data_IF_782047614104
#
_entry.id   IF_782047614104
#
_cell.length_a   1.000
_cell.length_b   1.000
_cell.length_c   1.000
_cell.angle_alpha   90.00
_cell.angle_beta   90.00
_cell.angle_gamma   90.00
#
_symmetry.space_group_name_H-M   'P 1'
#
loop_
_entity.id
_entity.type
_entity.pdbx_description
1 polymer ?
#
# COMPACT_ATOMS: atom_id res chain seq x y z
N UNK A 1 -19.57 -84.89 2.19
CA UNK A 1 -18.97 -84.11 0.64
C UNK A 1 -19.52 -83.47 0.29
N UNK A 2 -18.43 -81.81 0.63
CA UNK A 2 -18.45 -80.61 -0.22
C UNK A 2 -17.69 -80.50 -1.62
N UNK A 3 -18.61 -80.62 -3.01
CA UNK A 3 -18.01 -80.29 -3.99
C UNK A 3 -16.86 -79.20 -3.79
N UNK A 4 -15.62 -79.20 -4.08
CA UNK A 4 -14.85 -78.40 -4.70
C UNK A 4 -14.66 -77.49 -5.59
N UNK A 5 -15.65 -76.62 -5.52
CA UNK A 5 -15.60 -75.59 -6.49
C UNK A 5 -14.32 -74.53 -6.72
N UNK A 6 -13.40 -75.08 -7.38
CA UNK A 6 -11.83 -74.21 -7.50
C UNK A 6 -12.54 -73.17 -8.96
N UNK A 7 -12.43 -72.04 -8.74
CA UNK A 7 -12.71 -70.67 -9.74
C UNK A 7 -11.58 -71.33 -11.10
N UNK A 8 -12.53 -71.89 -12.37
CA UNK A 8 -12.08 -71.80 -13.65
C UNK A 8 -11.56 -70.25 -14.11
N UNK A 9 -10.46 -69.82 -13.74
CA UNK A 9 -9.70 -69.17 -14.19
C UNK A 9 -10.31 -69.06 -15.83
N UNK A 10 -11.44 -68.80 -16.27
CA UNK A 10 -11.31 -68.84 -17.21
C UNK A 10 -10.63 -67.71 -18.52
N UNK A 11 -10.00 -68.63 -18.60
CA UNK A 11 -8.60 -67.71 -19.84
C UNK A 11 -9.33 -67.21 -20.94
N UNK A 12 -9.42 -65.79 -20.98
CA UNK A 12 -10.18 -65.29 -22.00
C UNK A 12 -9.50 -65.11 -23.75
N UNK A 13 -10.04 -65.82 -24.79
CA UNK A 13 -9.17 -65.63 -25.79
C UNK A 13 -8.57 -63.87 -26.25
N UNK A 14 -8.17 -64.44 -27.27
CA UNK A 14 -6.88 -63.30 -27.52
C UNK A 14 -8.12 -62.00 -27.95
N UNK A 15 -9.21 -62.53 -28.74
CA UNK A 15 -10.36 -61.41 -29.27
C UNK A 15 -10.95 -60.99 -28.17
N UNK A 16 -11.63 -61.52 -27.22
CA UNK A 16 -12.28 -60.51 -25.75
C UNK A 16 -11.14 -59.84 -25.48
N UNK A 17 -9.85 -60.30 -25.02
CA UNK A 17 -8.86 -59.27 -24.50
C UNK A 17 -8.88 -57.94 -25.40
N UNK A 18 -8.24 -58.32 -26.38
CA UNK A 18 -8.53 -56.94 -27.91
C UNK A 18 -9.51 -55.75 -27.30
N UNK A 19 -10.58 -56.66 -27.37
CA UNK A 19 -12.19 -55.64 -27.43
C UNK A 19 -11.93 -55.31 -26.01
N UNK A 20 -11.82 -55.52 -24.51
CA UNK A 20 -11.62 -55.02 -23.50
C UNK A 20 -10.56 -54.12 -22.89
N UNK A 21 -9.85 -54.50 -23.90
CA UNK A 21 -7.97 -53.70 -23.93
C UNK A 21 -8.33 -52.32 -24.87
N UNK A 22 -9.20 -52.40 -25.94
CA UNK A 22 -9.81 -51.45 -26.33
C UNK A 22 -10.58 -50.16 -25.27
N UNK A 23 -11.56 -51.03 -24.65
CA UNK A 23 -12.88 -50.64 -23.64
C UNK A 23 -11.81 -49.79 -22.34
N UNK A 24 -10.87 -50.24 -22.48
CA UNK A 24 -10.07 -49.76 -21.12
C UNK A 24 -9.33 -48.77 -21.20
N UNK A 25 -8.77 -48.77 -22.53
CA UNK A 25 -7.73 -47.62 -23.07
C UNK A 25 -8.71 -45.96 -23.36
N UNK A 26 -9.96 -46.40 -24.09
CA UNK A 26 -11.50 -45.47 -24.18
C UNK A 26 -11.39 -44.96 -23.15
N UNK A 27 -11.56 -45.82 -22.03
CA UNK A 27 -12.21 -45.08 -20.72
C UNK A 27 -11.04 -44.10 -20.03
N UNK A 28 -10.04 -44.63 -20.04
CA UNK A 28 -8.43 -44.18 -19.40
C UNK A 28 -8.32 -42.70 -20.17
N UNK A 29 -8.36 -42.37 -21.55
CA UNK A 29 -8.38 -41.24 -22.45
C UNK A 29 -9.47 -40.13 -22.18
N UNK A 30 -10.84 -40.88 -21.24
CA UNK A 30 -11.81 -40.11 -21.86
C UNK A 30 -11.42 -38.71 -20.43
N UNK A 31 -11.99 -37.34 -21.28
CA UNK A 31 -11.76 -35.94 -20.40
C UNK A 31 -12.26 -35.98 -19.37
N UNK A 32 -11.16 -36.19 -18.07
CA UNK A 32 -11.83 -36.09 -16.52
C UNK A 32 -12.13 -34.84 -16.02
N UNK A 33 -11.85 -34.14 -17.07
CA UNK A 33 -12.06 -32.50 -16.49
C UNK A 33 -12.91 -31.59 -17.26
N UNK A 34 -13.99 -31.30 -17.10
CA UNK A 34 -14.55 -30.20 -18.28
C UNK A 34 -13.77 -29.17 -18.34
N UNK A 35 -12.99 -28.72 -19.25
CA UNK A 35 -12.62 -27.10 -18.97
C UNK A 35 -13.48 -26.35 -19.78
N UNK A 36 -13.71 -25.12 -19.52
CA UNK A 36 -15.13 -24.08 -20.49
C UNK A 36 -14.16 -23.69 -20.87
N UNK A 37 -14.43 -23.63 -22.59
CA UNK A 37 -13.80 -22.75 -23.96
C UNK A 37 -13.83 -21.37 -23.39
N UNK A 38 -15.59 -20.65 -23.06
CA UNK A 38 -15.75 -19.71 -23.25
C UNK A 38 -14.92 -18.60 -22.81
N UNK A 39 -14.71 -17.68 -23.31
CA UNK A 39 -14.09 -16.42 -23.62
C UNK A 39 -14.09 -15.21 -22.33
N UNK A 40 -13.24 -15.49 -20.86
CA UNK A 40 -12.94 -14.83 -20.01
C UNK A 40 -13.61 -13.70 -19.94
N UNK A 41 -14.33 -13.19 -19.45
CA UNK A 41 -15.04 -11.75 -19.58
C UNK A 41 -13.61 -10.80 -19.03
N UNK A 42 -13.52 -9.44 -19.71
CA UNK A 42 -12.44 -8.62 -19.55
C UNK A 42 -12.11 -8.05 -17.95
N UNK A 43 -14.16 -7.98 -17.14
CA UNK A 43 -14.00 -7.47 -16.32
C UNK A 43 -15.24 -8.21 -15.64
N UNK A 44 -14.67 -8.93 -14.30
CA UNK A 44 -15.59 -9.83 -13.46
C UNK A 44 -16.22 -9.04 -12.42
N UNK A 45 -17.66 -9.41 -12.06
CA UNK A 45 -18.47 -9.02 -11.49
C UNK A 45 -18.07 -8.97 -9.32
N UNK A 46 -16.95 -9.85 -9.38
CA UNK A 46 -16.11 -9.41 -8.27
C UNK A 46 -15.71 -7.99 -7.37
N UNK A 47 -16.31 -8.19 -6.28
CA UNK A 47 -15.74 -6.77 -5.85
C UNK A 47 -14.58 -6.47 -5.85
N UNK A 48 -13.82 -5.34 -5.88
CA UNK A 48 -12.80 -5.54 -5.46
C UNK A 48 -11.87 -5.94 -4.11
N UNK A 49 -11.25 -6.89 -3.90
CA UNK A 49 -10.35 -7.48 -2.66
C UNK A 49 -9.87 -6.39 -2.27
N UNK A 50 -9.96 -6.21 -1.09
CA UNK A 50 -9.30 -5.24 0.17
C UNK A 50 -7.89 -5.45 -0.13
N UNK A 51 -7.02 -4.49 -1.08
CA UNK A 51 -5.64 -4.47 -0.75
C UNK A 51 -4.60 -4.73 0.85
N UNK A 52 -4.28 -5.57 1.42
CA UNK A 52 -3.17 -4.90 2.84
C UNK A 52 -2.36 -3.83 2.27
N UNK A 53 -2.57 -3.13 2.66
CA UNK A 53 -2.01 -1.41 2.85
C UNK A 53 -2.27 -0.20 2.92
N UNK A 54 -1.57 0.61 3.09
CA UNK A 54 -2.44 2.53 3.13
C UNK A 54 -3.51 2.28 1.57
N UNK A 55 -5.09 2.64 1.77
CA UNK A 55 -6.17 2.99 0.87
C UNK A 55 -5.19 4.10 -0.12
N UNK A 56 -4.91 4.30 -1.04
CA UNK A 56 -4.85 4.89 -2.02
C UNK A 56 -5.45 6.10 -1.22
N UNK A 57 -4.66 7.34 -1.47
CA UNK A 57 -4.97 8.24 -0.60
C UNK A 57 -6.55 9.01 -1.29
N UNK A 58 -7.51 9.34 -0.32
CA UNK A 58 -8.86 9.75 -0.83
C UNK A 58 -8.59 10.60 -1.66
N UNK A 59 -9.93 10.92 -2.91
CA UNK A 59 -9.99 11.11 -3.57
C UNK A 59 -10.12 12.65 -3.52
N UNK A 60 -10.86 13.16 -1.80
CA UNK A 60 -10.56 14.30 -1.65
C UNK A 60 -9.14 14.99 -0.89
N UNK A 61 -8.81 13.88 -0.74
CA UNK A 61 -7.63 13.99 0.19
C UNK A 61 -6.15 15.10 -1.15
N UNK A 62 -6.46 13.90 -2.71
CA UNK A 62 -5.64 14.74 -3.27
C UNK A 62 -6.17 15.66 -4.45
N UNK A 63 -7.51 15.58 -4.21
CA UNK A 63 -7.75 17.21 -4.58
C UNK A 63 -7.63 18.35 -4.14
N UNK A 64 -7.72 18.10 -2.47
CA UNK A 64 -7.49 19.59 -1.53
C UNK A 64 -5.74 19.49 -1.58
N UNK A 65 -5.14 18.68 -1.99
CA UNK A 65 -3.91 18.44 -1.74
C UNK A 65 -3.13 19.43 -3.32
N UNK A 66 -4.01 18.91 -4.25
CA UNK A 66 -3.81 20.16 -5.42
C UNK A 66 -3.98 21.21 -5.46
N UNK A 67 -5.47 21.55 -5.30
CA UNK A 67 -5.78 22.76 -4.94
C UNK A 67 -5.32 23.43 -4.00
N UNK A 68 -4.53 23.11 -3.03
CA UNK A 68 -3.26 24.06 -1.93
C UNK A 68 -2.13 24.74 -2.27
N UNK A 69 -1.83 23.29 -3.94
CA UNK A 69 -0.57 23.20 -4.55
C UNK A 69 -1.15 24.93 -5.47
N UNK A 70 -1.70 24.53 -6.14
CA UNK A 70 -2.22 25.63 -7.65
C UNK A 70 -2.62 27.12 -6.38
N UNK A 71 -3.67 26.98 -5.23
CA UNK A 71 -3.72 28.63 -5.04
C UNK A 71 -2.26 28.86 -4.51
N UNK A 72 -1.52 28.12 -3.97
CA UNK A 72 0.23 28.34 -3.59
C UNK A 72 1.06 29.03 -4.38
N UNK A 73 0.64 28.60 -4.96
CA UNK A 73 1.56 28.94 -7.02
C UNK A 73 1.00 30.39 -7.25
N UNK A 74 -0.45 30.08 -7.53
CA UNK A 74 -0.69 31.48 -7.98
C UNK A 74 -0.60 32.73 -7.69
N UNK A 75 -0.54 32.53 -5.98
CA UNK A 75 -0.32 33.47 -5.02
C UNK A 75 0.98 34.15 -5.25
N UNK A 76 1.47 32.82 -4.99
CA UNK A 76 3.38 33.65 -5.19
C UNK A 76 3.71 34.47 -6.17
N UNK A 77 3.46 33.92 -7.35
CA UNK A 77 3.39 34.32 -9.10
C UNK A 77 3.14 35.80 -8.90
N UNK A 78 1.66 35.59 -8.58
CA UNK A 78 0.75 37.01 -8.57
C UNK A 78 1.40 37.73 -7.52
N UNK A 79 1.86 37.75 -6.13
CA UNK A 79 2.53 38.81 -4.91
C UNK A 79 3.79 38.79 -5.48
N UNK A 80 4.34 37.82 -5.69
CA UNK A 80 6.22 38.01 -6.06
C UNK A 80 6.19 39.26 -7.70
N UNK A 81 5.63 38.82 -8.32
CA UNK A 81 5.67 39.93 -9.67
C UNK A 81 5.18 41.34 -9.16
N UNK A 82 4.14 41.35 -8.62
CA UNK A 82 3.46 42.89 -7.72
C UNK A 82 4.85 43.32 -7.35
N UNK A 83 5.72 42.77 -6.33
CA UNK A 83 6.69 42.81 -5.18
C UNK A 83 7.40 43.51 -6.04
N UNK A 84 8.21 42.26 -7.26
CA UNK A 84 9.18 42.97 -7.64
C UNK A 84 9.00 44.32 -8.59
N UNK A 85 7.65 44.63 -9.62
CA UNK A 85 7.91 45.50 -9.80
C UNK A 85 7.76 46.98 -9.32
N UNK A 86 7.33 46.64 -8.15
CA UNK A 86 7.10 47.57 -6.72
C UNK A 86 8.43 48.44 -6.79
N UNK A 87 9.65 47.12 -6.36
CA UNK A 87 10.89 47.37 -5.71
C UNK A 87 11.66 47.74 -7.21
N UNK A 88 11.22 47.11 -8.05
CA UNK A 88 12.28 47.96 -9.90
C UNK A 88 11.52 49.41 -9.71
N UNK A 89 10.30 49.67 -9.71
CA UNK A 89 9.85 50.96 -10.04
C UNK A 89 10.16 51.77 -9.18
N UNK A 90 11.31 51.70 -8.13
CA UNK A 90 11.91 52.90 -6.90
C UNK A 90 10.74 53.72 -6.05
N UNK A 91 9.39 52.90 -6.41
CA UNK A 91 7.97 53.59 -5.69
C UNK A 91 7.94 53.07 -3.94
N UNK A 92 8.89 51.70 -3.86
CA UNK A 92 8.58 50.68 -2.89
C UNK A 92 9.98 51.50 -1.78
N UNK A 93 9.13 51.94 -0.58
CA UNK A 93 10.47 51.74 0.78
C UNK A 93 10.35 50.40 0.74
N UNK A 94 11.59 49.41 0.70
CA UNK A 94 11.92 48.21 0.74
C UNK A 94 11.53 47.60 2.26
N UNK A 95 11.52 48.80 3.42
CA UNK A 95 11.14 47.63 4.31
C UNK A 95 10.00 47.97 4.33
N UNK A 96 8.80 48.48 4.12
CA UNK A 96 7.11 48.81 3.86
C UNK A 96 7.16 47.42 2.94
N UNK A 97 7.61 47.51 2.40
CA UNK A 97 7.30 46.00 1.27
C UNK A 97 7.88 44.83 1.86
N UNK A 98 9.06 44.61 2.75
CA UNK A 98 9.38 43.52 3.30
C UNK A 98 8.18 43.60 4.51
N UNK A 99 7.77 44.11 4.93
CA UNK A 99 6.88 43.93 6.35
C UNK A 99 5.23 43.53 5.77
N UNK A 100 4.65 44.13 4.81
CA UNK A 100 3.56 44.24 4.09
C UNK A 100 3.42 42.56 3.07
N UNK A 101 4.64 42.12 2.48
CA UNK A 101 4.85 40.86 2.17
C UNK A 101 5.08 39.48 2.85
N UNK A 102 6.25 40.60 4.02
CA UNK A 102 7.08 39.26 5.02
C UNK A 102 6.42 38.91 6.00
N UNK A 103 5.56 39.53 6.73
CA UNK A 103 4.85 39.58 7.72
C UNK A 103 3.53 38.62 7.65
N UNK A 104 2.18 38.73 6.78
CA UNK A 104 1.55 37.63 6.52
C UNK A 104 2.30 36.21 6.61
N UNK A 105 3.41 36.12 5.29
CA UNK A 105 3.91 35.16 5.35
C UNK A 105 4.59 34.46 6.65
N UNK A 106 5.32 34.63 7.11
CA UNK A 106 5.59 34.68 8.73
C UNK A 106 4.69 34.35 9.61
N UNK A 107 4.01 34.97 9.94
CA UNK A 107 2.62 34.54 10.81
C UNK A 107 1.89 33.13 10.06
N UNK A 108 1.75 32.75 8.60
CA UNK A 108 1.05 31.57 7.85
C UNK A 108 2.38 30.30 8.26
N UNK A 109 3.79 30.41 8.14
CA UNK A 109 4.37 29.74 8.78
C UNK A 109 4.22 29.18 9.88
N UNK A 110 4.57 30.51 10.65
CA UNK A 110 4.80 30.05 12.60
C UNK A 110 3.37 29.33 12.81
N UNK A 111 2.19 29.34 12.27
CA UNK A 111 1.08 28.73 12.70
C UNK A 111 0.87 27.18 12.09
N UNK A 112 1.18 27.28 10.46
CA UNK A 112 1.91 26.21 10.76
C UNK A 112 3.04 24.94 11.20
N UNK A 113 4.17 25.86 11.63
CA UNK A 113 5.26 25.64 12.88
C UNK A 113 4.47 24.33 13.99
N UNK A 114 3.63 25.40 14.44
CA UNK A 114 3.05 25.28 15.73
C UNK A 114 1.88 23.92 15.85
N UNK A 115 1.29 24.00 14.31
CA UNK A 115 0.48 22.56 14.19
C UNK A 115 1.14 21.82 13.89
N UNK A 116 2.27 21.49 13.03
CA UNK A 116 3.63 20.19 13.13
C UNK A 116 4.08 19.80 14.67
N UNK A 117 3.82 20.72 15.71
CA UNK A 117 4.04 20.12 16.91
C UNK A 117 3.27 19.59 17.60
N UNK A 118 1.66 20.21 16.94
CA UNK A 118 0.86 19.30 17.60
C UNK A 118 0.21 17.85 17.05
N UNK A 119 0.45 17.05 16.43
CA UNK A 119 0.48 15.99 15.73
C UNK A 119 0.74 14.85 16.63
N UNK A 120 -0.22 14.13 16.88
CA UNK A 120 0.12 12.63 17.97
C UNK A 120 0.88 11.84 16.95
N UNK A 121 1.54 11.11 17.93
CA UNK A 121 2.54 10.28 17.41
C UNK A 121 2.26 9.53 16.69
N UNK A 122 2.82 9.06 15.46
CA UNK A 122 2.37 8.14 14.00
C UNK A 122 2.02 6.72 14.44
N UNK A 123 0.73 6.15 14.33
CA UNK A 123 0.48 4.87 14.88
C UNK A 123 1.34 3.86 14.20
N UNK A 124 2.37 3.77 14.96
CA UNK A 124 3.90 2.08 14.46
C UNK A 124 3.18 0.94 14.56
N UNK A 125 2.44 0.14 13.57
CA UNK A 125 2.44 -1.11 13.57
C UNK A 125 3.36 -2.05 13.03
N UNK A 126 3.98 -2.77 14.08
CA UNK A 126 5.03 -3.18 13.44
C UNK A 126 4.19 -4.93 13.65
N UNK A 127 4.58 -5.69 12.35
CA UNK A 127 4.53 -6.47 11.33
C UNK A 127 5.27 -7.45 11.76
N UNK A 128 5.57 -8.81 12.08
CA UNK A 128 6.54 -9.64 12.22
C UNK A 128 6.58 -11.40 12.12
N UNK A 129 6.84 -11.99 11.63
CA UNK A 129 6.96 -13.04 11.04
C UNK A 129 7.42 -14.08 12.10
N UNK A 130 7.55 -13.95 13.30
CA UNK A 130 7.97 -15.33 13.96
C UNK A 130 7.50 -15.17 15.64
N UNK A 131 8.38 -15.70 16.00
CA UNK A 131 7.90 -15.51 18.03
C UNK A 131 8.81 -14.50 18.42
N UNK A 132 8.10 -13.16 18.90
CA UNK A 132 8.53 -12.14 18.73
C UNK A 132 8.65 -11.79 20.84
N UNK A 133 9.93 -11.34 21.36
CA UNK A 133 10.03 -11.42 22.38
C UNK A 133 10.17 -10.02 22.98
N UNK A 134 9.45 -9.44 23.18
CA UNK A 134 8.74 -7.91 23.21
C UNK A 134 9.27 -7.10 24.72
N UNK A 135 10.51 -6.52 24.92
CA UNK A 135 11.20 -6.01 26.15
C UNK A 135 10.10 -4.70 25.91
N UNK A 136 9.72 -4.40 27.00
CA UNK A 136 8.86 -3.29 26.88
C UNK A 136 9.34 -2.34 27.62
N UNK A 137 11.21 -2.68 27.88
CA UNK A 137 11.55 -1.47 29.12
C UNK A 137 11.72 0.02 28.27
N UNK A 138 10.90 1.13 28.70
CA UNK A 138 11.48 2.24 28.56
C UNK A 138 12.64 3.14 28.77
N UNK A 139 13.27 2.94 27.78
CA UNK A 139 14.64 3.59 28.71
C UNK A 139 15.22 4.75 27.79
N UNK A 140 14.88 5.61 28.65
CA UNK A 140 14.94 6.97 28.17
C UNK A 140 16.51 7.71 27.98
N UNK A 141 17.58 7.81 27.61
CA UNK A 141 18.80 7.95 27.71
C UNK A 141 18.97 9.67 27.50
N UNK A 142 19.27 10.09 28.11
CA UNK A 142 19.62 11.49 28.03
C UNK A 142 21.41 11.89 27.79
N UNK A 143 21.66 12.18 26.80
CA UNK A 143 23.35 12.67 26.91
C UNK A 143 23.43 14.01 26.38
N UNK A 144 23.92 14.75 27.29
CA UNK A 144 24.30 16.04 27.30
C UNK A 144 25.57 16.91 27.26
N UNK A 145 26.37 17.42 26.53
CA UNK A 145 27.61 18.03 27.04
C UNK A 145 29.08 17.88 26.53
N UNK A 146 29.81 18.33 26.45
CA UNK A 146 31.25 17.62 25.57
C UNK A 146 32.14 16.87 25.78
N UNK A 147 31.82 16.48 27.21
CA UNK A 147 32.33 15.06 27.89
C UNK A 147 30.78 14.39 28.28
N UNK A 148 30.38 13.59 27.64
CA UNK A 148 29.43 12.76 27.34
C UNK A 148 28.74 12.28 28.66
N UNK A 149 28.13 12.48 29.60
CA UNK A 149 27.83 11.62 30.90
C UNK A 149 26.25 11.08 30.36
N UNK A 150 26.08 9.54 30.71
CA UNK A 150 24.64 9.23 30.23
C UNK A 150 24.30 8.84 31.08
N UNK A 151 23.26 9.52 31.55
CA UNK A 151 22.11 9.13 32.67
C UNK A 151 20.93 8.37 31.76
N UNK A 152 20.84 6.69 32.70
CA UNK A 152 19.28 6.22 32.07
C UNK A 152 18.72 6.10 33.27
N UNK A 153 17.20 7.11 33.16
CA UNK A 153 16.62 6.35 34.02
C UNK A 153 15.77 5.67 33.91
N UNK A 154 15.10 4.85 34.79
CA UNK A 154 13.82 3.81 34.49
C UNK A 154 12.34 4.26 35.74
#
# INVERSE_FOLDING_TARGET
>A
MYPDATPQDAVMSDAEAATEARRIIADAYRPTAYRDPSPVPVRGDTPPVAQPGRPPMSQGATDASVLMLAGGVTTTMVGGTAAVLMYVSQFADPLVCGLVFGAPTALVLALAQLLKGAKPAPDVHHHYDGPVYQDQRNIQTRTTGVWAKTNNEQ
#
